data_IF_479636985398
#
_entry.id   IF_479636985398
#
_cell.length_a   1.000
_cell.length_b   1.000
_cell.length_c   1.000
_cell.angle_alpha   90.00
_cell.angle_beta   90.00
_cell.angle_gamma   90.00
#
_symmetry.space_group_name_H-M   'P 1'
#
loop_
_entity.id
_entity.type
_entity.pdbx_description
1 polymer ?
#
# COMPACT_ATOMS: atom_id res chain seq x y z
N UNK A 1 4.16 -4.64 15.66
CA UNK A 1 2.87 -4.25 15.37
C UNK A 1 3.11 -2.54 14.71
N UNK A 2 2.27 -2.60 13.40
CA UNK A 2 2.53 -1.16 13.20
C UNK A 2 1.11 -0.32 13.36
N UNK A 3 1.14 0.59 14.11
CA UNK A 3 0.04 1.47 15.74
C UNK A 3 -0.66 1.82 14.25
N UNK A 4 -2.18 1.38 14.05
CA UNK A 4 -2.94 2.41 12.78
C UNK A 4 -3.08 3.74 13.00
N UNK A 5 -2.94 4.24 11.57
CA UNK A 5 -2.98 5.58 11.43
C UNK A 5 -4.26 6.07 10.80
N UNK A 6 -4.53 7.15 11.16
CA UNK A 6 -5.75 7.68 10.25
C UNK A 6 -4.98 9.29 10.31
N UNK A 7 -5.35 9.57 9.36
CA UNK A 7 -5.56 11.25 8.37
C UNK A 7 -7.04 11.77 7.90
N UNK A 8 -7.06 12.46 9.00
CA UNK A 8 -8.48 13.80 8.47
C UNK A 8 -8.34 14.94 8.02
N UNK A 9 -8.68 14.75 7.00
CA UNK A 9 -8.31 16.53 6.29
C UNK A 9 -9.70 17.10 6.17
N UNK A 10 -10.16 18.03 6.95
CA UNK A 10 -11.12 18.56 7.48
C UNK A 10 -10.98 20.37 8.17
N UNK A 11 -11.53 21.09 7.52
CA UNK A 11 -11.52 22.44 7.89
C UNK A 11 -12.75 22.70 9.23
N UNK A 12 -13.61 21.66 9.91
CA UNK A 12 -14.50 22.23 10.87
C UNK A 12 -14.14 21.28 12.25
N UNK A 13 -14.28 22.09 13.19
CA UNK A 13 -13.80 21.89 14.31
C UNK A 13 -14.75 20.68 14.86
N UNK A 14 -16.12 20.83 14.69
CA UNK A 14 -17.14 19.91 15.17
C UNK A 14 -17.52 18.62 14.36
N UNK A 15 -16.85 19.08 13.19
CA UNK A 15 -16.54 17.96 12.15
C UNK A 15 -15.25 16.69 12.56
N UNK A 16 -14.12 17.78 12.92
CA UNK A 16 -12.77 17.13 13.42
C UNK A 16 -13.09 16.03 14.80
N UNK A 17 -13.86 17.29 16.02
CA UNK A 17 -14.48 16.23 17.05
C UNK A 17 -15.20 14.74 16.66
N UNK A 18 -16.28 14.75 16.19
CA UNK A 18 -16.99 14.21 15.37
C UNK A 18 -16.14 12.75 14.59
N UNK A 19 -15.43 13.06 13.74
CA UNK A 19 -14.83 11.93 13.54
C UNK A 19 -13.57 11.35 13.94
N UNK A 20 -12.78 12.25 14.95
CA UNK A 20 -11.87 12.14 15.66
C UNK A 20 -12.45 10.75 16.51
N UNK A 21 -13.53 10.91 17.19
CA UNK A 21 -14.21 10.38 18.68
C UNK A 21 -14.19 9.28 17.69
N UNK A 22 -15.15 9.05 16.70
CA UNK A 22 -15.93 7.53 16.09
C UNK A 22 -14.32 6.91 15.38
N UNK A 23 -12.74 7.30 14.73
CA UNK A 23 -12.10 6.81 14.37
C UNK A 23 -11.41 6.12 15.48
N UNK A 24 -11.14 6.78 16.73
CA UNK A 24 -10.67 6.49 18.21
C UNK A 24 -11.09 5.22 18.19
N UNK A 25 -12.90 4.94 18.47
CA UNK A 25 -13.21 4.07 18.58
C UNK A 25 -13.09 3.01 17.87
N UNK A 26 -12.44 3.04 16.49
CA UNK A 26 -11.57 1.60 15.99
C UNK A 26 -10.23 1.01 16.08
N UNK A 27 -9.58 1.97 17.06
CA UNK A 27 -8.51 1.53 17.47
C UNK A 27 -7.12 2.59 16.92
N UNK A 28 -7.71 3.65 16.00
CA UNK A 28 -6.78 4.79 15.41
C UNK A 28 -7.21 6.18 16.74
N UNK A 29 -6.26 5.77 17.94
CA UNK A 29 -6.22 6.49 19.01
C UNK A 29 -5.69 8.28 18.72
N UNK A 30 -5.26 8.19 17.50
CA UNK A 30 -4.19 9.60 17.12
C UNK A 30 -4.27 9.89 16.17
N UNK A 31 -5.81 10.15 15.38
CA UNK A 31 -5.52 10.52 14.02
C UNK A 31 -4.92 11.95 13.91
N UNK A 32 -4.24 11.79 12.58
CA UNK A 32 -3.48 12.91 12.63
C UNK A 32 -4.69 14.14 11.87
N UNK A 33 -4.77 15.34 12.07
CA UNK A 33 -5.75 16.21 11.83
C UNK A 33 -5.39 17.45 10.73
N UNK A 34 -5.62 17.42 9.44
CA UNK A 34 -5.16 18.48 8.95
C UNK A 34 -6.65 19.33 8.18
N UNK A 35 -6.59 20.81 7.99
CA UNK A 35 -7.41 21.59 7.83
C UNK A 35 -7.30 21.87 6.02
N UNK A 36 -6.54 21.83 5.52
CA UNK A 36 -5.76 21.79 3.85
C UNK A 36 -5.68 20.25 3.16
N UNK A 37 -5.89 20.57 1.65
CA UNK A 37 -5.44 19.42 1.15
C UNK A 37 -4.33 19.55 0.63
N UNK A 38 -3.08 20.91 0.76
CA UNK A 38 -1.98 21.43 0.36
C UNK A 38 -1.30 20.39 2.24
N UNK A 39 -1.55 20.41 2.83
CA UNK A 39 -1.48 19.98 4.09
C UNK A 39 -1.62 18.40 4.36
N UNK A 40 -2.50 17.63 3.89
CA UNK A 40 -2.69 16.34 3.85
C UNK A 40 -1.21 15.75 2.59
N UNK A 41 -1.81 16.69 1.62
CA UNK A 41 -0.63 16.11 0.86
C UNK A 41 0.49 15.58 1.57
N UNK A 42 1.33 16.90 2.20
CA UNK A 42 2.39 17.27 2.68
C UNK A 42 2.80 15.50 3.82
N UNK A 43 1.61 15.68 4.45
CA UNK A 43 1.53 14.56 5.67
C UNK A 43 1.67 12.83 5.08
N UNK A 44 1.27 12.85 3.93
CA UNK A 44 1.26 11.80 3.53
C UNK A 44 2.30 11.59 2.75
N UNK A 45 3.21 12.33 2.53
CA UNK A 45 4.58 11.95 2.17
C UNK A 45 5.52 11.83 2.92
N UNK A 46 5.49 12.45 4.63
CA UNK A 46 6.02 12.12 5.40
C UNK A 46 5.87 10.53 6.19
N UNK A 47 4.43 10.40 6.52
CA UNK A 47 3.87 9.38 7.08
C UNK A 47 2.56 8.75 6.58
N UNK A 48 3.22 7.14 6.45
CA UNK A 48 2.10 5.89 5.79
C UNK A 48 0.98 6.09 6.64
N UNK A 49 -0.41 6.17 6.58
CA UNK A 49 -1.53 6.15 6.86
C UNK A 49 -2.43 5.02 6.54
N UNK A 50 -3.13 3.94 7.10
CA UNK A 50 -3.89 3.19 7.06
C UNK A 50 -5.35 3.24 6.42
N UNK A 51 -6.31 4.72 6.69
CA UNK A 51 -7.09 5.30 6.45
C UNK A 51 -6.73 7.05 6.62
N UNK A 52 -7.50 7.32 4.92
CA UNK A 52 -7.33 8.86 4.73
C UNK A 52 -8.65 9.40 4.68
N UNK A 53 -9.35 9.82 5.34
CA UNK A 53 -10.46 10.84 5.01
C UNK A 53 -11.02 12.16 5.34
N UNK A 54 -11.60 12.01 3.76
CA UNK A 54 -11.90 13.45 3.16
C UNK A 54 -13.29 14.47 3.42
N UNK A 55 -13.05 14.95 4.33
CA UNK A 55 -14.18 16.02 4.64
C UNK A 55 -14.80 16.82 3.89
N UNK A 56 -15.13 16.84 2.84
CA UNK A 56 -15.22 17.85 1.43
C UNK A 56 -16.59 19.32 1.97
N UNK A 57 -16.23 20.71 1.70
CA UNK A 57 -15.11 20.87 0.66
C UNK A 57 -14.29 21.17 1.80
N UNK A 58 -13.08 20.99 1.57
CA UNK A 58 -11.66 21.58 1.78
C UNK A 58 -11.56 23.19 1.33
N UNK A 59 -10.95 23.85 2.13
CA UNK A 59 -11.09 25.79 2.15
C UNK A 59 -9.83 25.69 0.85
N UNK A 60 -8.84 24.69 -0.04
CA UNK A 60 -7.63 24.54 -0.49
C UNK A 60 -8.61 24.00 -1.94
N UNK A 61 -9.60 22.79 -1.72
CA UNK A 61 -10.27 22.29 -2.79
C UNK A 61 -11.38 21.48 -2.49
N UNK A 62 -11.95 20.99 -3.75
CA UNK A 62 -13.31 20.03 -3.61
C UNK A 62 -13.14 18.71 -2.67
N UNK A 63 -11.40 18.43 -3.05
CA UNK A 63 -11.25 16.86 -1.92
C UNK A 63 -11.30 15.94 -3.08
N UNK A 64 -11.73 15.68 -4.31
CA UNK A 64 -11.76 14.83 -5.08
C UNK A 64 -10.45 14.45 -5.47
N UNK A 65 -9.93 15.43 -6.02
CA UNK A 65 -8.48 15.54 -6.71
C UNK A 65 -7.66 15.10 -5.13
N UNK A 66 -7.75 15.38 -3.86
CA UNK A 66 -6.94 14.93 -3.16
C UNK A 66 -6.95 13.24 -3.10
N UNK A 67 -8.03 13.04 -3.25
CA UNK A 67 -8.59 11.43 -2.77
C UNK A 67 -7.91 10.64 -3.85
N UNK A 68 -7.69 10.85 -5.07
CA UNK A 68 -7.26 10.54 -6.59
C UNK A 68 -5.43 10.81 -6.07
N UNK A 69 -5.15 11.57 -5.63
CA UNK A 69 -3.80 11.80 -5.11
C UNK A 69 -4.03 10.79 -4.55
N UNK A 70 -4.25 10.77 -3.03
CA UNK A 70 -3.89 9.68 -1.75
C UNK A 70 -3.96 8.01 -2.19
N UNK A 71 -4.97 7.91 -3.38
CA UNK A 71 -4.93 6.14 -4.08
C UNK A 71 -3.72 6.35 -4.39
N UNK A 72 -3.22 7.37 -5.49
CA UNK A 72 -2.25 6.78 -6.31
C UNK A 72 -0.70 6.96 -5.71
N UNK A 73 -0.58 7.99 -4.54
CA UNK A 73 0.66 8.30 -3.86
C UNK A 73 1.01 7.21 -2.83
N UNK A 74 -0.51 6.45 -2.35
CA UNK A 74 -0.67 5.74 -0.74
C UNK A 74 -1.02 4.50 -1.07
N UNK A 75 -0.87 3.25 -0.03
CA UNK A 75 -1.99 1.85 -0.23
C UNK A 75 -3.38 2.47 0.76
N UNK A 76 -3.21 3.85 1.53
CA UNK A 76 -4.64 3.81 2.20
C UNK A 76 -5.87 3.49 1.64
N UNK A 77 -6.47 3.21 2.34
CA UNK A 77 -8.12 3.32 2.76
C UNK A 77 -8.57 4.61 2.30
N UNK A 78 -9.09 5.20 1.36
CA UNK A 78 -9.78 6.71 1.02
C UNK A 78 -11.04 6.40 1.24
N UNK A 79 -11.31 7.75 1.90
CA UNK A 79 -12.65 7.99 2.07
C UNK A 79 -13.31 9.19 2.33
N UNK A 80 -14.24 9.48 1.13
CA UNK A 80 -14.45 11.02 0.90
C UNK A 80 -15.95 11.15 1.44
N UNK A 81 -16.11 12.23 2.14
CA UNK A 81 -17.46 12.29 2.58
C UNK A 81 -17.67 13.96 2.13
N UNK A 82 -19.51 13.58 1.24
CA UNK A 82 -19.65 14.47 0.61
C UNK A 82 -20.97 14.56 0.33
N UNK A 83 -21.30 15.63 0.25
CA UNK A 83 -23.19 16.23 0.24
C UNK A 83 -23.62 14.99 -0.74
N UNK A 84 -24.64 14.97 -0.52
CA UNK A 84 -25.40 14.08 -1.20
C UNK A 84 -25.24 14.27 -2.27
N UNK A 85 -26.20 15.49 -3.26
CA UNK A 85 -26.43 15.45 -4.50
C UNK A 85 -24.89 15.25 -5.46
N UNK A 86 -23.68 15.84 -4.33
CA UNK A 86 -22.43 15.74 -5.31
C UNK A 86 -22.29 14.35 -5.02
N UNK A 87 -22.11 14.07 -4.22
CA UNK A 87 -21.88 12.35 -3.99
C UNK A 87 -22.01 11.31 -4.94
N UNK A 88 -23.14 11.74 -5.54
CA UNK A 88 -24.24 10.77 -6.46
C UNK A 88 -22.87 11.19 -7.90
N UNK A 89 -22.99 12.74 -8.01
CA UNK A 89 -22.34 12.61 -9.45
C UNK A 89 -20.57 12.16 -9.60
N UNK A 90 -20.10 12.29 -8.24
CA UNK A 90 -18.86 11.80 -8.42
C UNK A 90 -18.59 10.29 -8.31
N UNK A 91 -19.40 9.39 -7.54
CA UNK A 91 -19.57 8.78 -6.60
C UNK A 91 -18.82 7.16 -7.68
N UNK A 92 -19.32 7.33 -8.83
CA UNK A 92 -19.09 6.79 -9.89
C UNK A 92 -17.09 6.65 -10.53
N UNK A 93 -16.85 7.82 -10.72
CA UNK A 93 -15.42 7.90 -11.28
C UNK A 93 -14.79 7.58 -9.90
N UNK A 94 -15.12 7.82 -8.45
CA UNK A 94 -13.71 7.83 -7.62
C UNK A 94 -13.46 6.33 -7.13
N UNK A 95 -15.15 5.71 -7.73
CA UNK A 95 -15.19 4.04 -7.04
C UNK A 95 -14.21 3.51 -8.04
N UNK A 96 -14.14 3.90 -9.48
CA UNK A 96 -13.14 3.27 -10.13
C UNK A 96 -11.88 3.15 -10.02
N UNK A 97 -11.76 4.20 -8.92
CA UNK A 97 -10.42 4.18 -8.52
C UNK A 97 -10.32 3.97 -6.76
N UNK A 98 -11.28 3.37 -6.35
CA UNK A 98 -11.25 2.56 -5.13
C UNK A 98 -11.59 3.39 -3.56
N UNK A 99 -12.12 4.56 -4.45
CA UNK A 99 -11.98 5.53 -3.18
C UNK A 99 -13.81 5.38 -2.44
N UNK A 100 -13.74 5.45 -1.38
CA UNK A 100 -15.60 5.06 -0.94
C UNK A 100 -15.69 6.44 -0.42
N UNK A 101 -16.60 6.67 -1.22
CA UNK A 101 -17.62 8.06 -1.04
C UNK A 101 -18.46 7.77 -0.19
N UNK A 102 -19.22 8.88 0.68
CA UNK A 102 -19.98 8.47 1.96
C UNK A 102 -20.64 9.42 1.72
N UNK A 103 -22.10 9.59 1.62
CA UNK A 103 -22.90 11.06 1.42
C UNK A 103 -23.34 11.51 2.81
N UNK A 104 -22.99 13.14 2.95
CA UNK A 104 -23.96 13.66 4.09
C UNK A 104 -25.36 13.64 3.84
N UNK A 105 -26.37 13.53 5.10
CA UNK A 105 -26.16 13.17 6.53
C UNK A 105 -25.69 11.67 6.29
N UNK A 106 -24.55 11.79 7.05
CA UNK A 106 -24.68 9.86 7.89
C UNK A 106 -24.33 9.98 9.41
N UNK A 107 -24.98 8.77 9.92
CA UNK A 107 -24.70 8.09 11.31
C UNK A 107 -23.05 7.78 11.51
N UNK A 108 -23.19 7.53 12.92
CA UNK A 108 -21.69 7.13 13.30
C UNK A 108 -21.54 5.72 12.77
N UNK A 109 -22.30 5.05 13.25
CA UNK A 109 -22.57 3.37 12.56
C UNK A 109 -22.13 3.53 10.91
N UNK A 110 -22.87 3.86 10.23
CA UNK A 110 -22.38 4.37 8.54
C UNK A 110 -20.95 4.63 8.61
N UNK A 111 -20.51 6.08 9.39
CA UNK A 111 -19.01 6.13 9.02
C UNK A 111 -18.04 4.83 9.32
N UNK A 112 -18.32 4.70 10.94
CA UNK A 112 -17.40 3.62 11.18
C UNK A 112 -17.58 2.21 10.41
N UNK A 113 -18.67 1.62 9.81
CA UNK A 113 -18.38 0.53 8.34
C UNK A 113 -17.53 1.53 7.43
N UNK A 114 -17.68 2.44 7.18
CA UNK A 114 -17.02 2.83 6.05
C UNK A 114 -15.43 2.45 6.37
N UNK A 115 -15.08 3.23 7.58
CA UNK A 115 -13.79 3.27 7.59
C UNK A 115 -13.39 1.78 7.98
N UNK A 116 -13.78 0.87 8.40
CA UNK A 116 -13.76 -0.64 8.80
C UNK A 116 -13.21 -1.38 6.93
N UNK A 117 -13.96 -1.01 6.33
CA UNK A 117 -14.35 -1.75 4.90
C UNK A 117 -12.78 -1.07 3.89
N UNK A 118 -12.64 0.84 3.93
CA UNK A 118 -11.71 0.88 3.59
C UNK A 118 -10.42 0.36 4.25
N UNK A 119 -10.06 0.23 5.51
CA UNK A 119 -8.78 -0.44 6.01
C UNK A 119 -8.63 -1.75 6.07
N UNK A 120 -10.23 -2.87 5.64
CA UNK A 120 -10.30 -4.06 5.21
C UNK A 120 -9.05 -3.95 3.94
N UNK A 121 -9.86 -3.09 2.91
CA UNK A 121 -9.62 -3.23 1.65
C UNK A 121 -7.94 -2.92 1.39
N UNK A 122 -7.64 -1.92 1.96
CA UNK A 122 -6.26 -1.72 1.99
C UNK A 122 -5.39 -2.68 2.56
N UNK A 123 -5.87 -3.33 3.96
CA UNK A 123 -4.87 -4.76 4.01
C UNK A 123 -4.84 -5.56 3.04
N UNK A 124 -5.86 -5.75 2.35
CA UNK A 124 -6.27 -7.10 1.46
C UNK A 124 -5.23 -6.59 0.06
N UNK A 125 -5.55 -5.51 -0.41
CA UNK A 125 -3.90 -5.03 -1.28
C UNK A 125 -2.61 -4.82 -0.71
N UNK A 126 -2.34 -5.00 0.64
CA UNK A 126 -0.96 -5.18 0.51
C UNK A 126 -0.85 -6.52 1.14
N UNK A 127 -1.23 -7.10 1.47
CA UNK A 127 -1.14 -8.47 1.45
C UNK A 127 -0.65 -9.20 -0.01
N UNK A 128 -1.74 -8.76 -0.94
CA UNK A 128 -1.38 -9.17 -1.94
C UNK A 128 -0.18 -8.58 -2.78
N UNK A 129 -0.22 -7.57 -2.61
CA UNK A 129 1.37 -7.00 -2.85
C UNK A 129 2.60 -7.80 -2.90
N UNK A 130 2.52 -7.81 -1.20
CA UNK A 130 3.56 -8.45 -0.44
C UNK A 130 3.70 -10.18 -1.08
N UNK A 131 2.61 -10.82 -1.33
CA UNK A 131 2.61 -11.84 -2.31
C UNK A 131 3.39 -11.51 -3.27
N UNK A 132 2.98 -10.91 -4.24
CA UNK A 132 3.57 -10.24 -5.47
C UNK A 132 4.91 -10.32 -5.50
N UNK A 133 5.33 -9.63 -4.42
CA UNK A 133 7.03 -8.95 -4.67
C UNK A 133 7.59 -10.60 -4.46
N UNK A 134 7.06 -11.15 -3.18
CA UNK A 134 7.53 -12.39 -2.97
C UNK A 134 7.67 -13.31 -3.98
N UNK A 135 7.17 -13.80 -5.30
CA UNK A 135 6.84 -14.29 -6.31
C UNK A 135 7.67 -13.66 -7.35
N UNK A 136 7.99 -12.25 -7.20
CA UNK A 136 8.81 -11.34 -8.48
C UNK A 136 10.27 -11.37 -7.73
N UNK A 137 10.33 -11.37 -6.46
CA UNK A 137 11.92 -12.41 -5.66
C UNK A 137 12.02 -13.67 -6.25
N UNK A 138 11.26 -14.70 -6.08
CA UNK A 138 11.22 -16.10 -6.55
C UNK A 138 11.82 -16.27 -7.77
N UNK A 139 11.03 -15.59 -9.09
CA UNK A 139 11.34 -15.37 -10.07
C UNK A 139 12.75 -14.92 -10.83
N UNK A 140 12.97 -13.85 -9.59
CA UNK A 140 14.61 -13.41 -9.85
C UNK A 140 15.47 -14.09 -9.34
N UNK A 141 15.10 -15.06 -8.59
CA UNK A 141 16.16 -15.79 -8.05
C UNK A 141 16.13 -16.99 -9.17
N UNK A 142 15.77 -17.52 -9.45
CA UNK A 142 15.27 -18.37 -10.44
C UNK A 142 16.36 -17.80 -11.61
N UNK A 143 16.20 -16.97 -12.27
CA UNK A 143 16.51 -16.55 -13.62
C UNK A 143 18.28 -16.18 -13.20
N UNK A 144 18.43 -15.99 -11.77
CA UNK A 144 20.00 -15.62 -11.29
C UNK A 144 20.56 -17.25 -11.81
N UNK A 145 20.22 -18.08 -11.08
CA UNK A 145 20.59 -19.21 -10.77
C UNK A 145 20.43 -20.43 -12.40
N UNK A 146 19.20 -19.65 -12.98
CA UNK A 146 19.87 -20.52 -14.28
C UNK A 146 20.72 -19.92 -15.49
N UNK A 147 21.15 -18.24 -15.21
CA UNK A 147 22.18 -17.48 -15.73
C UNK A 147 23.94 -18.50 -15.15
N UNK A 148 23.99 -18.96 -14.06
CA UNK A 148 24.93 -19.35 -13.39
C UNK A 148 25.22 -20.69 -13.93
N UNK A 149 24.07 -21.60 -14.09
CA UNK A 149 24.07 -22.77 -14.81
C UNK A 149 24.73 -22.51 -16.22
N UNK A 150 24.06 -21.45 -17.14
CA UNK A 150 24.01 -21.36 -18.37
C UNK A 150 26.14 -20.94 -18.60
N UNK A 151 26.78 -20.28 -17.35
CA UNK A 151 28.10 -19.64 -17.63
C UNK A 151 28.97 -20.97 -17.05
N UNK A 152 28.28 -21.77 -16.05
CA UNK A 152 29.29 -22.72 -15.79
C UNK A 152 29.14 -23.93 -17.44
N UNK A 153 28.47 -23.98 -17.88
CA UNK A 153 27.98 -25.09 -19.10
C UNK A 153 28.96 -24.26 -20.05
N UNK A 154 29.09 -23.27 -20.73
CA UNK A 154 29.73 -22.02 -21.65
C UNK A 154 31.19 -22.38 -21.53
N UNK A 155 31.67 -22.08 -19.78
CA UNK A 155 32.99 -21.63 -19.51
C UNK A 155 33.85 -22.35 -18.95
N UNK A 156 33.02 -23.40 -18.33
CA UNK A 156 33.47 -24.64 -17.45
C UNK A 156 33.21 -25.64 -18.02
N UNK A 157 32.65 -25.94 -19.12
CA UNK A 157 32.27 -27.19 -19.87
C UNK A 157 31.48 -28.51 -19.03
N UNK A 158 30.59 -27.85 -17.88
CA UNK A 158 29.87 -28.68 -16.84
C UNK A 158 28.56 -29.00 -18.14
N UNK A 159 27.94 -30.19 -17.72
CA UNK A 159 26.64 -30.60 -18.34
C UNK A 159 25.60 -29.71 -17.02
N UNK A 160 24.46 -29.95 -17.50
CA UNK A 160 23.02 -29.01 -16.54
C UNK A 160 23.61 -29.54 -15.26
N UNK A 161 23.29 -31.05 -15.32
CA UNK A 161 23.32 -31.42 -14.15
C UNK A 161 24.38 -31.40 -13.45
N UNK A 162 25.36 -31.68 -13.77
CA UNK A 162 26.60 -31.13 -12.51
C UNK A 162 26.53 -29.46 -12.47
N UNK A 163 26.32 -29.13 -13.53
CA UNK A 163 26.27 -27.41 -12.99
C UNK A 163 25.31 -27.28 -11.71
N UNK A 164 24.13 -27.66 -12.11
CA UNK A 164 23.25 -27.66 -11.19
C UNK A 164 23.71 -28.60 -9.53
N UNK A 165 24.04 -29.53 -9.73
CA UNK A 165 24.73 -29.94 -8.25
C UNK A 165 25.77 -29.31 -7.41
N UNK A 166 26.57 -28.33 -8.73
CA UNK A 166 27.55 -27.75 -8.05
C UNK A 166 26.62 -26.62 -6.74
N UNK A 167 26.07 -26.00 -7.66
CA UNK A 167 24.85 -24.94 -6.96
C UNK A 167 24.70 -25.21 -5.57
N UNK A 168 24.02 -26.58 -5.98
CA UNK A 168 23.07 -26.52 -4.81
C UNK A 168 23.94 -27.58 -3.85
N UNK A 169 25.45 -27.97 -3.83
CA UNK A 169 26.23 -28.50 -3.05
C UNK A 169 27.10 -27.12 -2.62
N UNK A 170 27.47 -26.29 -2.88
CA UNK A 170 28.05 -24.85 -2.88
C UNK A 170 26.87 -23.87 -1.62
N UNK A 171 25.88 -24.11 -2.05
CA UNK A 171 24.89 -23.54 -0.98
C UNK A 171 24.43 -24.50 0.41
N UNK A 172 24.34 -25.99 0.04
CA UNK A 172 24.34 -26.32 1.47
C UNK A 172 25.73 -26.46 2.08
N UNK A 173 27.01 -26.32 1.42
CA UNK A 173 28.03 -26.39 2.38
C UNK A 173 28.31 -25.14 3.07
N UNK A 174 28.16 -24.07 2.81
CA UNK A 174 28.42 -22.74 2.83
C UNK A 174 27.03 -21.97 3.63
N UNK A 175 25.90 -22.85 3.75
CA UNK A 175 24.63 -22.45 4.36
C UNK A 175 24.08 -20.84 3.51
N UNK A 176 23.98 -20.87 2.53
CA UNK A 176 24.04 -19.66 1.38
C UNK A 176 22.63 -20.38 1.26
N UNK A 177 21.74 -18.90 0.07
CA UNK A 177 20.45 -19.44 -0.78
C UNK A 177 21.93 -19.82 -2.66
N UNK A 178 21.24 -20.36 -2.56
CA UNK A 178 21.08 -20.81 -4.44
C UNK A 178 21.58 -19.59 -5.24
N UNK A 179 20.53 -18.62 -4.37
CA UNK A 179 20.65 -17.68 -5.60
C UNK A 179 22.31 -16.53 -5.37
N UNK A 180 22.84 -16.66 -3.80
CA UNK A 180 23.64 -16.29 -3.67
C UNK A 180 24.85 -16.32 -3.88
N UNK A 181 25.12 -18.01 -3.89
CA UNK A 181 26.37 -18.79 -4.75
C UNK A 181 26.11 -18.39 -6.04
N UNK A 182 24.76 -18.35 -6.96
CA UNK A 182 24.60 -18.55 -8.13
C UNK A 182 25.13 -16.38 -8.59
N UNK A 183 25.31 -15.54 -7.69
CA UNK A 183 25.65 -14.23 -7.79
C UNK A 183 26.98 -14.15 -7.63
N UNK A 184 27.51 -14.77 -6.57
CA UNK A 184 29.09 -14.45 -7.24
C UNK A 184 30.01 -15.55 -8.07
N UNK A 185 29.41 -17.12 -8.56
CA UNK A 185 29.95 -17.20 -10.08
C UNK A 185 29.96 -16.02 -11.01
N UNK A 186 28.60 -15.46 -11.03
CA UNK A 186 28.55 -14.75 -12.13
C UNK A 186 29.39 -13.35 -12.02
N UNK A 187 29.73 -12.83 -10.90
CA UNK A 187 31.38 -12.04 -9.66
C UNK A 187 32.30 -12.33 -10.87
N UNK A 188 32.67 -13.76 -10.83
CA UNK A 188 34.29 -14.63 -11.23
C UNK A 188 34.11 -13.92 -12.98
N UNK A 189 32.88 -13.35 -13.94
CA UNK A 189 32.91 -13.25 -14.81
C UNK A 189 33.91 -12.14 -15.54
#
# INVERSE_FOLDING_TARGET
MVVPSALIASAGNNANEYLAKHVAELGYLRPTIVASGGEARRRMGDIDFEVVIINTPLPDEFGHELSTYAVEKSNAGVILLAKAGTADQISDKLQQHGVLVLAKPFTGVQFRQAVQMAAACCRRLDYLRQENDKLRDKIAQIRLVDRAKCYLIEHKGMSEAEAHRMIEKTAMDTRRDRAEVAAEILEEE
#
